data_IF_677301995107
#
_entry.id   IF_677301995107
#
_cell.length_a   1.000
_cell.length_b   1.000
_cell.length_c   1.000
_cell.angle_alpha   90.00
_cell.angle_beta   90.00
_cell.angle_gamma   90.00
#
_symmetry.space_group_name_H-M   'P 1'
#
loop_
_entity.id
_entity.type
_entity.pdbx_description
1 polymer ?
#
# COMPACT_ATOMS: atom_id res chain seq x y z
N UNK A 1 21.55 -19.09 36.07
CA UNK A 1 21.44 -18.12 35.14
C UNK A 1 19.83 -18.20 34.80
N UNK A 2 19.02 -17.17 35.55
CA UNK A 2 17.80 -16.93 34.56
C UNK A 2 17.26 -16.44 34.47
N UNK A 3 16.81 -16.98 32.87
CA UNK A 3 16.47 -16.52 31.27
C UNK A 3 15.57 -15.71 31.92
N UNK A 4 15.38 -14.05 31.77
CA UNK A 4 14.06 -13.60 31.41
C UNK A 4 12.82 -14.40 30.81
N UNK A 5 11.93 -14.20 31.56
CA UNK A 5 10.49 -14.99 31.08
C UNK A 5 9.80 -13.83 29.94
N UNK A 6 10.20 -12.90 30.09
CA UNK A 6 8.79 -11.51 29.19
C UNK A 6 10.39 -11.49 27.78
N UNK A 7 10.11 -11.09 26.79
CA UNK A 7 10.70 -10.44 25.70
C UNK A 7 10.07 -9.38 25.59
N UNK A 8 10.85 -8.39 25.68
CA UNK A 8 10.31 -6.91 25.58
C UNK A 8 10.81 -6.40 24.24
N UNK A 9 10.94 -7.06 23.25
CA UNK A 9 10.37 -6.92 22.00
C UNK A 9 9.33 -7.32 21.51
N UNK A 10 8.49 -8.33 21.84
CA UNK A 10 7.20 -7.87 21.64
C UNK A 10 7.34 -9.53 20.45
N UNK A 11 8.78 -9.81 20.28
CA UNK A 11 8.23 -11.23 19.27
C UNK A 11 9.78 -12.07 18.79
N UNK A 12 11.20 -12.09 19.80
CA UNK A 12 11.99 -12.76 19.21
C UNK A 12 11.91 -14.02 20.11
N UNK A 13 12.33 -15.27 18.99
CA UNK A 13 12.62 -16.30 19.24
C UNK A 13 13.74 -16.79 20.06
N UNK A 14 13.71 -16.77 21.02
CA UNK A 14 14.73 -17.69 22.11
C UNK A 14 14.54 -18.83 22.45
N UNK A 15 15.50 -19.57 22.11
CA UNK A 15 15.55 -21.35 22.19
C UNK A 15 14.28 -22.11 22.61
N UNK A 16 13.62 -22.80 21.01
CA UNK A 16 12.29 -23.08 21.08
C UNK A 16 10.92 -22.41 21.56
N UNK A 17 10.95 -20.92 22.06
CA UNK A 17 9.93 -19.95 22.09
C UNK A 17 9.69 -19.23 20.58
N UNK A 18 8.32 -20.11 19.98
CA UNK A 18 8.01 -19.21 18.33
C UNK A 18 7.31 -18.10 18.99
N UNK A 19 7.86 -17.29 19.10
CA UNK A 19 6.83 -15.60 19.29
C UNK A 19 6.47 -15.42 18.04
N UNK A 20 5.39 -15.38 17.90
CA UNK A 20 4.33 -14.94 16.73
C UNK A 20 5.07 -13.46 15.95
N UNK A 21 5.61 -13.44 15.22
CA UNK A 21 5.78 -11.97 14.58
C UNK A 21 4.53 -11.31 14.01
N UNK A 22 4.19 -10.21 14.65
CA UNK A 22 2.70 -9.91 14.22
C UNK A 22 3.08 -9.13 12.73
N UNK A 23 2.72 -10.04 11.68
CA UNK A 23 2.82 -9.52 10.57
C UNK A 23 1.94 -8.06 10.43
N UNK A 24 2.53 -7.41 9.93
CA UNK A 24 1.50 -5.98 10.09
C UNK A 24 1.12 -5.40 8.14
N UNK A 25 0.06 -5.70 7.67
CA UNK A 25 -0.40 -5.88 6.31
C UNK A 25 -1.08 -4.80 6.42
N UNK A 26 -0.56 -3.90 4.60
CA UNK A 26 -1.53 -2.58 4.11
C UNK A 26 -1.87 -2.70 3.04
N UNK A 27 -2.89 -2.04 2.44
CA UNK A 27 -2.65 -1.87 0.86
C UNK A 27 -2.78 -0.54 0.73
N UNK A 28 -2.45 -0.68 -0.92
CA UNK A 28 -2.01 0.73 -1.96
C UNK A 28 -2.71 1.11 -2.95
N UNK A 29 -3.55 1.73 -3.47
CA UNK A 29 -4.44 1.37 -4.50
C UNK A 29 -3.84 2.85 -5.63
N UNK A 30 -3.83 2.54 -6.81
CA UNK A 30 -3.67 3.12 -7.84
C UNK A 30 -4.95 3.59 -8.79
N UNK A 31 -5.94 4.32 -8.70
CA UNK A 31 -6.90 4.29 -9.33
C UNK A 31 -5.95 5.40 -10.59
N UNK A 32 -6.96 4.53 -12.31
CA UNK A 32 -6.47 5.96 -13.13
C UNK A 32 -7.98 6.08 -13.94
N UNK A 33 -7.82 6.43 -15.00
CA UNK A 33 -9.06 6.76 -16.28
C UNK A 33 -8.81 5.32 -16.68
N UNK A 34 -9.67 5.77 -17.20
CA UNK A 34 -10.08 4.46 -18.34
C UNK A 34 -8.63 4.31 -19.75
N UNK A 35 -7.82 5.58 -19.63
CA UNK A 35 -7.01 6.04 -20.51
C UNK A 35 -5.23 6.17 -20.13
N UNK A 36 -5.92 6.04 -18.91
CA UNK A 36 -3.99 5.80 -17.61
C UNK A 36 -3.57 7.60 -18.07
N UNK A 37 -4.10 8.17 -18.18
CA UNK A 37 -3.52 9.43 -18.58
C UNK A 37 -3.69 10.15 -16.81
N UNK A 38 -4.48 9.97 -16.26
CA UNK A 38 -4.68 10.53 -14.98
C UNK A 38 -4.80 9.60 -13.54
N UNK A 39 -4.23 9.97 -12.31
CA UNK A 39 -4.46 8.98 -11.42
C UNK A 39 -4.64 9.77 -9.88
N UNK A 40 -5.60 9.23 -9.21
CA UNK A 40 -5.42 9.80 -7.68
C UNK A 40 -4.29 9.37 -7.31
N UNK A 41 -3.60 10.09 -6.16
CA UNK A 41 -2.96 9.90 -5.10
C UNK A 41 -3.25 10.79 -3.90
N UNK A 42 -3.14 10.20 -2.77
CA UNK A 42 -3.60 11.14 -1.26
C UNK A 42 -2.61 11.47 -0.34
N UNK A 43 -2.29 12.91 0.01
CA UNK A 43 -0.90 13.30 0.97
C UNK A 43 -1.27 13.05 2.22
N UNK A 44 -0.42 12.39 2.33
CA UNK A 44 0.11 11.99 3.84
C UNK A 44 -0.12 12.48 4.62
N UNK A 45 -0.73 12.83 5.80
CA UNK A 45 -0.59 13.56 7.15
C UNK A 45 -0.14 12.82 7.95
N UNK A 46 0.02 10.93 7.90
CA UNK A 46 0.58 10.29 8.83
C UNK A 46 1.30 8.89 8.06
N UNK A 47 2.58 8.11 8.58
CA UNK A 47 3.36 8.79 9.52
C UNK A 47 4.49 9.67 9.60
N UNK A 48 4.65 9.91 10.23
CA UNK A 48 5.60 11.43 10.04
C UNK A 48 6.91 11.33 9.02
N UNK A 49 7.42 9.96 8.89
CA UNK A 49 7.98 10.03 7.52
C UNK A 49 7.11 10.23 6.03
N UNK A 50 6.14 9.67 5.94
CA UNK A 50 5.19 10.57 4.81
C UNK A 50 4.73 11.45 4.93
N UNK A 51 4.32 12.45 6.25
CA UNK A 51 3.92 13.59 5.86
C UNK A 51 4.35 14.72 4.80
N UNK A 52 3.38 15.35 4.42
CA UNK A 52 3.25 15.92 3.09
C UNK A 52 3.87 15.25 1.87
N UNK A 53 3.91 14.08 1.64
CA UNK A 53 4.13 13.17 0.40
C UNK A 53 3.05 12.38 0.32
N UNK A 54 2.53 12.46 -1.15
CA UNK A 54 1.76 11.43 -2.23
C UNK A 54 2.44 10.61 -2.25
N UNK A 55 1.10 9.42 -1.71
CA UNK A 55 0.72 7.88 -1.85
C UNK A 55 0.17 7.67 -2.51
N UNK A 56 -0.29 5.98 -3.05
CA UNK A 56 -1.82 5.14 -3.60
C UNK A 56 -2.58 5.81 -2.23
N UNK A 57 -3.67 5.83 -2.72
CA UNK A 57 -4.97 5.52 -1.69
C UNK A 57 -4.62 4.16 -0.84
N UNK A 58 -4.59 3.90 0.31
CA UNK A 58 -4.60 2.81 0.99
C UNK A 58 -4.80 2.82 2.45
N UNK A 59 -4.24 2.10 3.41
CA UNK A 59 -4.28 2.02 4.54
C UNK A 59 -3.89 0.53 5.29
N UNK A 60 -3.70 -0.17 6.61
CA UNK A 60 -3.93 -1.41 7.14
C UNK A 60 -4.95 -2.11 6.73
N UNK A 61 -4.61 -3.45 6.67
CA UNK A 61 -5.29 -4.71 6.25
C UNK A 61 -6.08 -4.84 8.09
N UNK A 62 -7.50 -5.24 7.90
CA UNK A 62 -8.07 -5.21 9.28
C UNK A 62 -7.54 -6.88 9.63
N UNK A 63 -8.02 -7.10 10.87
CA UNK A 63 -7.88 -8.77 11.38
C UNK A 63 -8.93 -9.22 10.23
N UNK A 64 -8.79 -10.50 9.94
CA UNK A 64 -9.41 -11.22 9.11
C UNK A 64 -10.11 -10.78 8.04
N UNK A 65 -9.91 -9.53 7.31
CA UNK A 65 -9.92 -8.84 6.53
C UNK A 65 -8.42 -9.38 5.20
N UNK A 66 -9.22 -9.73 4.09
CA UNK A 66 -8.21 -9.92 2.66
C UNK A 66 -7.71 -8.87 1.84
N UNK A 67 -6.72 -8.74 1.47
CA UNK A 67 -6.40 -7.63 0.79
C UNK A 67 -6.93 -7.05 0.54
N UNK A 68 -7.54 -7.39 -0.41
CA UNK A 68 -8.89 -6.73 -1.20
C UNK A 68 -10.22 -6.21 -1.14
N UNK A 69 -10.78 -6.65 -0.05
CA UNK A 69 -11.52 -6.52 0.99
C UNK A 69 -11.40 -5.17 1.59
N UNK A 70 -9.82 -5.00 2.00
CA UNK A 70 -9.26 -3.86 2.69
C UNK A 70 -9.06 -3.09 1.43
N UNK A 71 -8.76 -3.24 0.34
CA UNK A 71 -8.69 -2.41 -0.92
C UNK A 71 -9.85 -1.00 -0.96
N UNK A 72 -10.82 -2.24 -1.22
CA UNK A 72 -12.45 -1.77 -1.28
C UNK A 72 -12.78 -0.95 -0.20
N UNK A 73 -12.81 -1.24 1.02
CA UNK A 73 -12.93 -0.65 2.27
C UNK A 73 -11.98 0.84 2.41
N UNK A 74 -10.93 0.80 2.29
CA UNK A 74 -10.07 1.68 2.40
C UNK A 74 -10.11 2.63 1.27
N UNK A 75 -10.31 2.26 -0.11
CA UNK A 75 -10.73 3.40 -0.72
C UNK A 75 -11.97 4.61 -1.27
N UNK A 76 -12.96 3.50 -0.65
CA UNK A 76 -14.44 4.25 -0.25
C UNK A 76 -14.29 4.95 0.58
N UNK A 77 -13.43 5.01 1.72
CA UNK A 77 -13.36 5.49 3.42
C UNK A 77 -12.40 6.91 3.09
N UNK A 78 -11.06 6.99 2.39
CA UNK A 78 -10.33 7.62 1.71
C UNK A 78 -10.94 9.07 0.82
N UNK A 79 -12.12 8.48 -0.22
CA UNK A 79 -12.50 9.21 -1.30
C UNK A 79 -13.60 8.96 -1.71
N UNK A 80 -14.61 8.52 -0.66
CA UNK A 80 -15.98 8.25 -0.91
C UNK A 80 -16.60 7.56 -2.04
N UNK A 81 -15.59 6.51 -2.60
CA UNK A 81 -15.98 5.80 -4.32
C UNK A 81 -15.84 4.55 -3.98
N UNK A 82 -16.85 4.07 -4.18
CA UNK A 82 -16.95 2.44 -4.16
C UNK A 82 -16.36 1.89 -5.41
N UNK A 83 -15.42 0.85 -5.58
CA UNK A 83 -14.78 0.21 -6.69
C UNK A 83 -14.50 -0.94 -6.38
N UNK A 84 -14.81 -2.45 -6.82
CA UNK A 84 -14.59 -3.34 -6.85
C UNK A 84 -13.30 -3.74 -7.73
N UNK A 85 -13.42 -3.20 -9.05
CA UNK A 85 -12.38 -3.67 -10.20
C UNK A 85 -10.80 -3.56 -9.66
N UNK A 86 -10.69 -3.96 -9.18
CA UNK A 86 -8.98 -3.69 -8.02
C UNK A 86 -8.55 -4.81 -8.81
N UNK A 87 -7.01 -4.99 -9.34
CA UNK A 87 -6.17 -6.21 -9.69
C UNK A 87 -4.81 -5.78 -8.93
N UNK A 88 -4.32 -7.13 -8.24
CA UNK A 88 -3.41 -6.95 -7.06
C UNK A 88 -2.28 -7.04 -8.52
N UNK A 89 -1.17 -6.29 -8.05
CA UNK A 89 0.14 -6.78 -9.50
C UNK A 89 1.81 -6.27 -8.55
N UNK A 90 1.79 -6.32 -7.36
CA UNK A 90 2.62 -6.25 -6.61
C UNK A 90 2.38 -6.65 -5.48
N UNK A 91 3.44 -7.32 -4.43
CA UNK A 91 3.66 -7.41 -3.14
C UNK A 91 4.96 -6.71 -2.83
N UNK A 92 5.21 -6.29 -1.70
CA UNK A 92 6.63 -5.81 -0.85
C UNK A 92 6.53 -6.27 0.33
N UNK A 93 7.27 -6.87 0.71
CA UNK A 93 7.31 -7.32 2.30
C UNK A 93 9.18 -6.77 2.92
N UNK A 94 9.25 -6.54 3.81
CA UNK A 94 10.46 -6.14 4.96
C UNK A 94 10.58 -7.30 5.53
N UNK A 95 11.95 -7.55 5.56
CA UNK A 95 13.15 -8.56 6.43
C UNK A 95 12.74 -8.14 8.35
N UNK A 96 13.20 -8.71 8.88
CA UNK A 96 13.31 -8.80 10.13
C UNK A 96 12.02 -8.96 11.03
N UNK A 97 12.28 -8.66 12.60
CA UNK A 97 11.53 -8.71 13.51
C UNK A 97 10.35 -8.35 13.72
N UNK A 98 10.27 -7.02 12.74
CA UNK A 98 8.68 -6.42 12.29
C UNK A 98 8.37 -6.40 10.87
N UNK A 99 7.79 -8.14 10.88
CA UNK A 99 7.51 -8.10 9.49
C UNK A 99 6.25 -7.39 9.35
N UNK A 100 6.47 -6.63 7.88
CA UNK A 100 5.07 -5.35 6.63
C UNK A 100 5.13 -6.19 5.99
N UNK A 101 4.03 -6.23 5.02
CA UNK A 101 3.45 -6.68 3.88
C UNK A 101 3.01 -5.25 3.05
N UNK A 102 3.02 -5.17 2.10
CA UNK A 102 2.46 -3.80 1.00
C UNK A 102 2.09 -4.34 -0.09
N UNK A 103 0.68 -4.82 -0.05
CA UNK A 103 -0.33 -5.05 -1.48
C UNK A 103 -0.45 -3.81 -2.60
N UNK A 104 -0.05 -3.66 -3.43
CA UNK A 104 -0.36 -3.04 -4.34
C UNK A 104 -1.79 -2.87 -5.44
N UNK A 105 -1.99 -2.54 -5.45
CA UNK A 105 -3.50 -2.35 -6.65
C UNK A 105 -3.76 -1.54 -7.39
N UNK A 106 -4.38 -2.02 -8.83
CA UNK A 106 -4.62 -0.56 -9.77
C UNK A 106 -5.89 -1.11 -10.16
N UNK A 107 -6.61 0.36 -10.59
CA UNK A 107 -8.29 -0.19 -11.16
C UNK A 107 -8.15 0.89 -12.10
N UNK A 108 -8.78 0.83 -13.71
CA UNK A 108 -9.22 1.28 -14.30
C UNK A 108 -10.72 1.80 -14.19
N UNK A 109 -11.28 3.62 -13.88
CA UNK A 109 -12.14 3.70 -13.89
C UNK A 109 -12.65 5.19 -14.15
N UNK A 110 -13.65 5.82 -14.69
CA UNK A 110 -13.83 6.72 -14.85
C UNK A 110 -14.98 7.47 -13.43
N UNK A 111 -14.51 6.77 -12.61
CA UNK A 111 -14.95 7.15 -11.06
C UNK A 111 -13.84 7.77 -10.48
N UNK A 112 -12.99 7.79 -11.31
CA UNK A 112 -11.37 8.52 -10.76
C UNK A 112 -12.07 10.18 -10.81
N UNK A 113 -12.83 10.41 -11.57
CA UNK A 113 -12.96 11.90 -11.42
C UNK A 113 -14.31 12.34 -10.47
N UNK A 114 -14.99 11.17 -9.75
CA UNK A 114 -15.85 11.50 -8.75
C UNK A 114 -15.24 11.31 -7.55
N UNK A 115 -13.74 11.05 -6.72
CA UNK A 115 -13.21 11.32 -5.76
C UNK A 115 -13.33 12.35 -5.38
N UNK A 116 -13.86 12.17 -4.06
CA UNK A 116 -13.37 13.81 -2.78
C UNK A 116 -12.39 13.28 -1.71
N UNK A 117 -11.90 14.20 -0.81
CA UNK A 117 -11.41 14.15 0.51
C UNK A 117 -12.07 14.21 1.15
N UNK A 118 -12.23 12.71 1.95
CA UNK A 118 -13.51 12.18 2.82
C UNK A 118 -12.67 12.80 4.28
N UNK A 119 -11.59 12.87 4.21
CA UNK A 119 -10.78 12.44 5.53
C UNK A 119 -10.01 13.54 5.60
N UNK A 120 -8.94 13.87 6.42
CA UNK A 120 -8.07 14.99 6.83
C UNK A 120 -7.02 14.45 5.68
N UNK A 121 -6.46 13.68 5.04
CA UNK A 121 -6.14 13.39 4.31
C UNK A 121 -6.32 13.61 2.52
N UNK A 122 -5.49 14.93 1.81
CA UNK A 122 -5.90 15.18 0.73
C UNK A 122 -6.09 14.01 -0.45
N UNK A 123 -7.16 14.22 -0.83
CA UNK A 123 -6.77 13.04 -2.38
C UNK A 123 -7.33 14.19 -3.76
N UNK A 124 -6.08 14.04 -4.31
CA UNK A 124 -5.69 14.68 -5.53
C UNK A 124 -5.76 14.30 -6.88
N UNK A 125 -6.00 14.60 -7.94
CA UNK A 125 -6.01 13.79 -9.18
C UNK A 125 -4.75 14.63 -10.14
N UNK A 126 -4.00 13.74 -10.04
CA UNK A 126 -2.69 14.19 -11.06
C UNK A 126 -2.73 13.79 -12.54
N UNK A 127 -2.13 14.10 -13.24
CA UNK A 127 -1.64 13.77 -15.10
C UNK A 127 -0.54 12.92 -14.37
N UNK A 128 -0.51 11.34 -14.84
CA UNK A 128 0.55 10.31 -14.66
C UNK A 128 1.78 11.41 -15.45
N UNK A 129 1.96 12.22 -16.50
CA UNK A 129 2.75 12.41 -17.04
C UNK A 129 3.85 13.62 -16.25
N UNK A 130 2.96 14.22 -15.20
CA UNK A 130 2.78 15.64 -14.61
C UNK A 130 2.99 15.05 -13.11
N UNK A 131 3.24 14.47 -12.69
CA UNK A 131 3.31 13.57 -10.77
C UNK A 131 4.12 14.93 -10.39
N UNK A 132 3.47 15.08 -8.77
CA UNK A 132 4.26 16.18 -8.19
C UNK A 132 5.51 15.28 -7.18
N UNK A 133 6.81 16.31 -7.54
CA UNK A 133 8.12 15.78 -7.02
C UNK A 133 8.43 15.22 -5.79
N UNK A 134 6.86 15.67 -4.76
CA UNK A 134 7.11 15.15 -3.12
C UNK A 134 5.80 13.90 -3.15
N UNK A 135 6.16 13.00 -3.88
CA UNK A 135 5.42 11.54 -4.11
C UNK A 135 6.73 11.02 -3.42
N UNK A 136 6.28 9.38 -2.51
CA UNK A 136 6.79 8.81 -1.79
C UNK A 136 7.52 7.68 -3.23
N UNK A 137 9.29 7.47 -3.19
CA UNK A 137 9.78 7.17 -3.92
C UNK A 137 9.25 6.14 -5.28
N UNK A 138 8.93 5.47 -4.44
CA UNK A 138 8.85 3.84 -4.99
C UNK A 138 7.51 4.23 -5.46
N UNK A 139 6.50 4.95 -6.22
CA UNK A 139 5.45 5.57 -6.94
C UNK A 139 6.16 5.93 -7.96
N UNK A 140 7.80 6.37 -8.75
CA UNK A 140 8.24 6.38 -9.56
C UNK A 140 8.51 5.31 -10.41
N UNK A 141 8.06 3.89 -10.00
CA UNK A 141 8.19 3.24 -10.41
C UNK A 141 7.39 2.12 -10.62
N UNK A 142 6.60 2.23 -9.44
CA UNK A 142 5.04 1.49 -9.00
C UNK A 142 3.94 2.14 -10.14
N UNK A 143 3.69 3.50 -10.43
CA UNK A 143 2.49 3.46 -11.51
C UNK A 143 2.93 3.34 -12.66
N UNK A 144 4.27 3.85 -13.56
CA UNK A 144 4.87 2.93 -14.74
C UNK A 144 4.72 1.47 -14.74
N UNK A 145 5.11 0.65 -13.97
CA UNK A 145 4.24 -0.80 -13.96
C UNK A 145 3.41 -1.00 -13.45
N UNK A 146 2.29 -0.47 -13.16
CA UNK A 146 0.45 -0.34 -12.56
C UNK A 146 0.11 -0.34 -14.65
N UNK A 147 0.61 0.75 -15.24
CA UNK A 147 0.38 1.08 -16.51
C UNK A 147 0.91 0.03 -17.65
N UNK A 148 2.00 -0.41 -17.44
CA UNK A 148 2.10 -1.46 -18.56
C UNK A 148 1.58 -2.57 -18.21
N UNK A 149 1.13 -2.92 -19.56
CA UNK A 149 0.19 -4.22 -19.83
C UNK A 149 0.86 -5.36 -19.89
N UNK A 150 2.62 -5.23 -19.90
CA UNK A 150 3.15 -6.90 -20.10
C UNK A 150 3.67 -6.79 -18.38
N UNK A 151 3.36 -6.00 -17.59
CA UNK A 151 3.81 -6.11 -15.94
C UNK A 151 2.25 -6.04 -15.01
N UNK A 152 1.57 -6.02 -15.99
CA UNK A 152 -0.09 -6.14 -15.10
C UNK A 152 -0.27 -7.80 -15.52
N UNK A 153 -0.01 -8.46 -16.05
CA UNK A 153 -0.24 -10.08 -15.99
C UNK A 153 0.13 -11.04 -14.81
N UNK A 154 1.29 -10.75 -14.18
CA UNK A 154 1.86 -11.46 -13.20
C UNK A 154 1.97 -10.46 -11.80
N UNK A 155 1.39 -11.37 -10.74
CA UNK A 155 1.83 -10.72 -9.40
C UNK A 155 3.22 -10.79 -9.23
N UNK A 156 3.74 -9.77 -8.97
CA UNK A 156 5.44 -10.09 -8.47
C UNK A 156 5.45 -9.89 -7.17
N UNK A 157 5.78 -11.33 -6.90
CA UNK A 157 6.49 -11.47 -5.55
C UNK A 157 7.95 -11.23 -5.24
N UNK A 158 8.10 -10.16 -4.57
CA UNK A 158 9.52 -10.05 -4.01
C UNK A 158 9.87 -10.66 -2.54
N UNK A 159 10.04 -12.18 -2.35
CA UNK A 159 10.23 -12.68 -1.01
C UNK A 159 11.65 -12.23 -0.49
N UNK A 160 12.45 -11.91 -1.37
CA UNK A 160 13.90 -11.45 -1.31
C UNK A 160 13.94 -10.61 -1.67
N UNK A 161 14.47 -8.85 -0.63
CA UNK A 161 14.58 -8.29 -0.74
C UNK A 161 15.79 -8.70 -0.04
N UNK A 162 16.91 -9.39 -0.77
CA UNK A 162 18.30 -10.03 -0.24
C UNK A 162 18.82 -8.45 0.43
N UNK A 163 19.30 -8.71 1.94
CA UNK A 163 20.21 -7.38 2.69
C UNK A 163 21.57 -6.98 1.75
N UNK A 164 21.77 -5.65 1.48
CA UNK A 164 22.75 -4.96 1.06
C UNK A 164 23.26 -4.32 2.42
#
# INVERSE_FOLDING_TARGET
MKIPRQCHCGDIKVRGHRCAVKQQSYVVGFMFDTEGQFVNLIQKTKPEWQRGLFNGVGGKIEKGESAYDAMIREFKEETGVHCEDWTMFMQIGGPGLSSWVVYFFYAFSVKVFKTLSVTDEEVVLFSVDHLPKNIITNLKWLIPMALDPNCRKDVITNEHVASF
#
